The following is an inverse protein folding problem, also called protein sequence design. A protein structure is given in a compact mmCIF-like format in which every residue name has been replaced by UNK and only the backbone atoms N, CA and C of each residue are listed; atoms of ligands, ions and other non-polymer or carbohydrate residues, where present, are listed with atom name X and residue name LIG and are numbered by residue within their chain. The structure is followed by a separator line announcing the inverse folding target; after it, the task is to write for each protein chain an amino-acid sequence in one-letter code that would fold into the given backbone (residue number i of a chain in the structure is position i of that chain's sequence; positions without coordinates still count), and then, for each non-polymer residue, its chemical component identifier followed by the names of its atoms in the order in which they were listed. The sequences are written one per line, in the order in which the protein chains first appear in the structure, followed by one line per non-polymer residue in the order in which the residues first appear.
data_IF_209979675687
#
_entry.id   IF_209979675687
#
_cell.length_a   1.000
_cell.length_b   1.000
_cell.length_c   1.000
_cell.angle_alpha   90.00
_cell.angle_beta   90.00
_cell.angle_gamma   90.00
#
_symmetry.space_group_name_H-M   'P 1'
#
loop_
_entity.id
_entity.type
_entity.pdbx_description
1 polymer ?
#
# COMPACT_ATOMS: atom_id res chain seq x y z
N UNK A 1 16.97 8.67 18.60
CA UNK A 1 15.96 7.67 18.79
C UNK A 1 14.82 7.08 17.56
N UNK A 2 15.14 6.49 16.96
CA UNK A 2 14.37 5.92 16.17
C UNK A 2 12.83 5.07 16.25
N UNK A 3 11.81 6.10 16.19
CA UNK A 3 10.04 6.11 16.35
C UNK A 3 10.04 5.18 15.16
N UNK A 4 9.20 4.68 15.31
CA UNK A 4 8.11 3.40 14.40
C UNK A 4 7.60 4.93 13.48
N UNK A 5 8.49 4.30 12.01
CA UNK A 5 8.28 5.12 11.08
C UNK A 5 6.65 5.60 10.59
N UNK A 6 6.11 6.48 10.45
CA UNK A 6 4.92 7.05 10.13
C UNK A 6 5.01 6.71 8.39
N UNK A 7 4.05 6.07 7.70
CA UNK A 7 4.03 5.69 6.24
C UNK A 7 2.83 5.64 6.20
N UNK A 8 2.41 6.49 4.99
CA UNK A 8 0.78 6.84 4.17
C UNK A 8 0.82 5.64 3.21
N UNK A 9 -0.61 5.29 3.36
CA UNK A 9 -0.55 4.47 2.70
C UNK A 9 -1.52 4.79 1.32
N UNK A 10 -0.84 4.57 0.09
CA UNK A 10 -2.12 5.25 -0.77
C UNK A 10 -3.15 4.55 -1.01
N UNK A 11 -4.32 4.71 -1.88
CA UNK A 11 -5.60 4.10 -2.01
C UNK A 11 -5.64 3.04 -3.15
N UNK A 12 -4.27 2.54 -3.96
CA UNK A 12 -3.94 1.66 -5.14
C UNK A 12 -3.35 0.69 -4.02
N UNK A 13 -3.03 0.84 -2.76
CA UNK A 13 -2.26 -0.23 -1.72
C UNK A 13 -3.18 -0.68 -1.61
N UNK A 14 -4.03 0.03 -0.54
CA UNK A 14 -4.86 -0.40 0.00
C UNK A 14 -6.47 -1.22 -0.25
N UNK A 15 -6.38 -0.82 -1.53
CA UNK A 15 -7.44 -1.39 -2.74
C UNK A 15 -6.89 -3.08 -2.82
N UNK A 16 -5.64 -3.20 -3.12
CA UNK A 16 -5.31 -4.64 -2.79
C UNK A 16 -5.24 -5.30 -2.14
N UNK A 17 -6.15 -6.61 -1.74
CA UNK A 17 -6.42 -6.91 -0.67
C UNK A 17 -5.07 -7.91 0.22
N UNK A 18 -4.40 -8.45 -0.74
CA UNK A 18 -3.59 -9.08 -0.55
C UNK A 18 -2.03 -8.50 0.19
N UNK A 19 -1.94 -7.46 -0.27
CA UNK A 19 -1.16 -6.21 0.19
C UNK A 19 -1.63 -5.68 1.44
N UNK A 20 -2.67 -4.95 1.63
CA UNK A 20 -3.96 -4.58 2.53
C UNK A 20 -3.38 -5.27 3.51
N UNK A 21 -3.51 -6.62 4.19
CA UNK A 21 -4.17 -7.61 4.49
C UNK A 21 -2.54 -7.55 5.36
N UNK A 22 -1.31 -8.03 4.79
CA UNK A 22 -0.25 -7.71 4.85
C UNK A 22 0.38 -6.92 5.45
N UNK A 23 0.21 -6.01 4.88
CA UNK A 23 1.15 -4.31 5.55
C UNK A 23 0.05 -3.86 6.99
N UNK A 24 -1.53 -4.40 7.29
CA UNK A 24 -2.41 -3.94 8.29
C UNK A 24 -1.62 -4.90 8.96
N UNK A 25 -1.12 -6.06 9.10
CA UNK A 25 -0.52 -6.96 10.14
C UNK A 25 0.51 -6.07 10.62
N UNK A 26 1.29 -6.21 9.84
CA UNK A 26 3.11 -5.37 10.34
C UNK A 26 2.89 -4.38 10.66
N UNK A 27 1.30 -3.50 10.69
CA UNK A 27 1.15 -2.58 11.57
C UNK A 27 0.62 -2.31 12.97
N UNK A 28 0.35 -4.11 13.06
CA UNK A 28 -0.60 -4.69 14.69
C UNK A 28 0.74 -4.81 15.04
N UNK A 29 0.54 -4.70 16.97
CA UNK A 29 1.92 -4.72 18.12
C UNK A 29 2.52 -6.47 17.38
N UNK A 30 3.73 -5.99 17.75
CA UNK A 30 5.01 -5.05 17.37
C UNK A 30 5.07 -4.50 16.07
N UNK A 31 4.91 -3.56 16.20
CA UNK A 31 4.96 -2.70 14.72
C UNK A 31 6.01 -2.62 14.22
N UNK A 32 6.01 -2.47 12.65
CA UNK A 32 6.79 -2.24 11.84
C UNK A 32 6.81 -0.56 11.02
N UNK A 33 5.68 -0.41 11.50
CA UNK A 33 5.47 0.86 11.06
C UNK A 33 4.27 1.37 11.31
N UNK A 34 3.76 2.79 11.34
CA UNK A 34 2.75 3.38 11.63
C UNK A 34 2.15 3.79 10.32
N UNK A 35 0.73 3.11 9.71
CA UNK A 35 -0.29 3.22 9.24
C UNK A 35 -0.92 4.67 9.37
N UNK A 36 -0.99 5.78 8.04
CA UNK A 36 -1.12 6.96 8.04
C UNK A 36 -2.49 6.74 6.77
N UNK A 37 -3.28 7.57 6.97
CA UNK A 37 -4.45 7.70 5.56
C UNK A 37 -5.38 9.33 5.45
N UNK A 38 -5.64 9.46 4.54
CA UNK A 38 -6.81 10.55 4.95
C UNK A 38 -8.71 9.82 4.57
N UNK A 39 -9.16 10.64 5.14
CA UNK A 39 -11.06 10.28 4.39
C UNK A 39 -10.80 10.24 2.91
N UNK A 40 -10.16 11.19 2.00
CA UNK A 40 -10.13 10.80 1.20
C UNK A 40 -9.42 9.93 0.05
N UNK A 41 -8.47 9.20 0.64
CA UNK A 41 -7.52 8.17 0.57
C UNK A 41 -8.42 6.81 0.92
N UNK A 42 -9.43 6.94 1.65
CA UNK A 42 -10.14 5.96 2.29
C UNK A 42 -11.34 5.87 1.16
N UNK A 43 -11.94 6.60 1.10
CA UNK A 43 -13.26 6.94 -0.03
C UNK A 43 -12.59 6.60 -1.78
N UNK A 44 -11.33 6.73 -2.21
CA UNK A 44 -10.83 6.15 -3.24
C UNK A 44 -10.73 5.02 -3.24
N UNK A 45 -10.32 4.33 -1.84
CA UNK A 45 -9.96 2.69 -1.54
C UNK A 45 -11.36 2.31 -1.66
N UNK A 46 -12.37 2.36 -1.60
CA UNK A 46 -13.70 1.91 -1.32
C UNK A 46 -14.68 2.06 -2.50
N UNK A 47 -14.50 3.06 -3.18
CA UNK A 47 -14.64 3.11 -4.40
C UNK A 47 -14.20 2.23 -5.56
N UNK A 48 -12.66 2.57 -5.49
CA UNK A 48 -11.79 1.10 -6.46
C UNK A 48 -12.16 0.11 -6.24
N UNK A 49 -13.02 -0.37 -4.34
CA UNK A 49 -13.00 -1.89 -4.32
C UNK A 49 -14.27 -1.95 -5.17
N UNK A 50 -15.43 -1.64 -5.01
CA UNK A 50 -16.95 -1.40 -5.32
C UNK A 50 -16.70 -1.41 -7.48
N UNK A 51 -16.38 -0.43 -7.54
CA UNK A 51 -16.09 0.12 -8.95
C UNK A 51 -15.71 -0.94 -10.34
N UNK A 52 -14.17 -0.99 -9.59
CA UNK A 52 -13.05 -2.20 -10.20
C UNK A 52 -13.34 -3.78 -9.62
N UNK A 53 -13.68 -4.22 -8.62
CA UNK A 53 -13.26 -5.30 -7.73
C UNK A 53 -15.31 -6.23 -7.61
N UNK A 54 -15.87 -4.83 -7.88
CA UNK A 54 -17.30 -5.57 -7.52
C UNK A 54 -17.68 -5.53 -6.70
N UNK A 55 -16.94 -5.49 -5.18
CA UNK A 55 -17.27 -5.82 -3.81
C UNK A 55 -18.70 -4.48 -3.26
N UNK A 56 -19.35 -5.73 -2.33
CA UNK A 56 -21.01 -5.09 -2.42
C UNK A 56 -20.34 -3.82 -1.30
N UNK A 57 -21.38 -2.62 -0.96
CA UNK A 57 -21.10 -1.98 0.07
C UNK A 57 -21.37 -1.90 1.20
N UNK A 58 -21.71 -3.37 1.83
CA UNK A 58 -21.57 -3.54 2.52
C UNK A 58 -20.56 -4.22 3.48
N UNK A 59 -19.36 -4.58 2.63
CA UNK A 59 -18.31 -4.82 2.26
C UNK A 59 -17.60 -4.00 2.93
N UNK A 60 -17.40 -2.75 1.83
CA UNK A 60 -16.28 -1.49 2.01
C UNK A 60 -16.93 -0.81 3.09
N UNK A 61 -18.40 -0.80 3.55
CA UNK A 61 -18.98 -0.09 4.64
C UNK A 61 -18.31 -1.04 5.99
N UNK A 62 -17.94 -1.95 6.17
CA UNK A 62 -17.61 -2.64 6.86
C UNK A 62 -16.03 -2.52 7.32
N UNK A 63 -15.16 -2.56 6.26
CA UNK A 63 -13.71 -2.23 6.03
C UNK A 63 -13.47 -0.88 6.47
N UNK A 64 -14.01 -0.07 5.97
CA UNK A 64 -14.17 1.65 6.58
C UNK A 64 -14.18 1.47 8.30
N UNK A 65 -15.41 0.65 8.58
CA UNK A 65 -15.64 0.50 10.39
C UNK A 65 -14.12 0.27 10.95
N UNK A 66 -14.11 -1.23 10.48
CA UNK A 66 -12.61 -1.69 11.20
C UNK A 66 -11.32 -1.24 11.02
N UNK A 67 -11.31 -0.32 10.16
CA UNK A 67 -9.57 0.84 10.36
C UNK A 67 -9.97 1.78 11.02
N UNK A 68 -11.18 2.02 11.05
CA UNK A 68 -11.31 3.32 12.20
C UNK A 68 -11.53 2.64 14.05
N UNK A 69 -11.72 1.04 13.84
CA UNK A 69 -11.97 0.60 15.13
C UNK A 69 -10.63 0.31 15.68
N UNK A 70 -9.72 -0.65 14.95
CA UNK A 70 -8.33 -0.68 14.77
C UNK A 70 -6.72 0.44 15.03
N UNK A 71 -7.59 1.14 14.17
CA UNK A 71 -6.44 2.34 13.92
C UNK A 71 -7.19 3.98 13.97
N UNK A 72 -7.58 3.88 14.65
CA UNK A 72 -8.04 4.50 15.09
C UNK A 72 -7.13 6.46 14.84
N UNK A 73 -5.76 6.16 15.21
CA UNK A 73 -4.72 7.04 14.89
C UNK A 73 -4.26 7.21 13.56
N UNK A 74 -4.35 6.63 12.65
CA UNK A 74 -4.26 6.77 11.24
C UNK A 74 -4.76 7.89 10.41
N UNK A 75 -5.35 8.30 10.95
CA UNK A 75 -6.47 9.47 10.25
C UNK A 75 -6.38 10.48 10.48
N UNK A 76 -5.67 11.18 8.99
CA UNK A 76 -4.80 12.37 8.98
C UNK A 76 -5.92 13.48 8.25
N UNK A 77 -6.02 14.80 9.57
CA UNK A 77 -7.28 15.47 8.54
C UNK A 77 -6.28 16.98 8.25
N UNK A 78 -7.47 18.29 7.98
CA UNK A 78 -6.70 19.41 8.04
C UNK A 78 -5.63 19.74 7.15
N UNK A 79 -5.30 18.95 6.21
CA UNK A 79 -4.18 18.94 5.55
C UNK A 79 -4.61 19.45 3.80
N UNK A 80 -6.13 19.81 3.24
CA UNK A 80 -6.26 20.63 2.73
C UNK A 80 -5.82 21.74 2.03
N UNK A 81 -5.25 22.90 2.99
CA UNK A 81 -4.61 24.08 2.65
C UNK A 81 -3.31 23.50 1.88
N UNK A 82 -2.71 22.63 2.42
CA UNK A 82 -1.36 22.45 1.51
C UNK A 82 -1.28 21.83 0.36
N UNK A 83 -2.48 21.58 -0.28
CA UNK A 83 -2.88 20.89 -1.61
C UNK A 83 -2.44 21.68 -2.75
N UNK A 84 -2.72 22.90 -2.79
CA UNK A 84 -2.64 24.24 -3.66
C UNK A 84 -1.15 24.06 -3.77
N UNK A 85 -0.63 23.80 -3.15
CA UNK A 85 1.34 23.86 -3.36
C UNK A 85 2.06 22.54 -3.49
N UNK A 86 0.84 21.66 -3.75
CA UNK A 86 1.70 20.23 -3.78
C UNK A 86 1.93 20.55 -5.82
N UNK A 87 2.72 19.65 -6.31
CA UNK A 87 3.22 20.10 -7.77
C UNK A 87 3.16 18.74 -8.48
N UNK A 88 3.41 17.67 -7.78
CA UNK A 88 3.13 16.35 -8.27
C UNK A 88 1.87 16.10 -9.27
N UNK A 89 1.44 14.67 -9.84
CA UNK A 89 -0.15 14.22 -10.52
C UNK A 89 -1.03 14.95 -9.62
N UNK A 90 -1.88 15.56 -10.02
CA UNK A 90 -3.03 16.36 -9.49
C UNK A 90 -4.10 15.54 -8.91
N UNK A 91 -4.29 14.24 -9.60
CA UNK A 91 -5.22 13.53 -8.16
C UNK A 91 -4.85 12.96 -7.04
N UNK A 92 -2.84 12.98 -7.10
CA UNK A 92 -2.76 12.56 -6.09
C UNK A 92 -2.07 13.64 -5.18
N UNK A 93 -1.94 14.67 -5.27
CA UNK A 93 -1.96 16.03 -4.94
C UNK A 93 -2.14 16.09 -3.38
N UNK A 94 -3.70 15.31 -2.53
CA UNK A 94 -4.04 15.33 -1.84
C UNK A 94 -3.33 14.22 -1.05
N UNK A 95 -2.77 12.99 -1.31
CA UNK A 95 -1.89 12.01 -0.46
C UNK A 95 -0.48 12.81 0.19
N UNK A 96 0.17 13.47 -1.01
CA UNK A 96 1.15 14.30 -0.02
C UNK A 96 0.92 15.42 0.63
N UNK A 97 -0.37 15.81 0.04
CA UNK A 97 -0.37 17.11 1.13
C UNK A 97 -0.83 16.95 2.67
N UNK A 98 -1.71 14.95 2.55
CA UNK A 98 -1.39 14.95 3.81
C UNK A 98 -0.25 13.74 4.61
N UNK A 99 0.32 13.61 3.62
CA UNK A 99 2.00 13.16 4.53
C UNK A 99 2.82 13.70 5.05
N UNK A 100 2.29 14.89 4.31
CA UNK A 100 3.42 16.42 4.70
C UNK A 100 2.69 16.88 5.88
N UNK A 101 1.34 16.83 6.07
CA UNK A 101 0.72 17.52 7.33
C UNK A 101 1.03 16.64 8.84
N UNK A 102 0.82 14.93 7.84
CA UNK A 102 0.65 14.17 9.20
C UNK A 102 2.46 13.74 9.04
N UNK A 103 3.41 14.47 8.95
CA UNK A 103 4.92 14.42 9.15
C UNK A 103 5.18 12.76 8.56
N UNK A 104 4.66 12.35 7.91
CA UNK A 104 5.27 11.18 7.14
C UNK A 104 6.65 11.03 6.81
N UNK A 105 7.20 9.83 7.15
CA UNK A 105 8.19 9.56 6.61
C UNK A 105 8.24 8.99 5.29
N UNK A 106 7.10 8.49 4.86
CA UNK A 106 7.44 7.48 3.80
C UNK A 106 5.83 7.60 3.22
N UNK A 107 5.69 7.43 1.82
CA UNK A 107 4.47 7.54 0.84
C UNK A 107 4.70 6.21 0.61
N UNK A 108 3.60 5.24 0.58
CA UNK A 108 3.82 3.56 0.16
C UNK A 108 2.57 3.92 -1.14
N UNK A 109 3.24 3.23 -2.53
CA UNK A 109 2.25 3.51 -3.87
C UNK A 109 2.66 2.89 -4.75
N UNK A 110 1.84 2.08 -5.47
CA UNK A 110 1.77 1.51 -7.07
C UNK A 110 2.21 2.23 -7.55
N UNK A 111 1.89 3.71 -7.65
CA UNK A 111 1.91 4.54 -8.83
C UNK A 111 3.12 5.59 -9.14
N UNK A 112 4.26 4.83 -8.57
CA UNK A 112 5.50 5.73 -8.11
C UNK A 112 5.45 7.04 -9.59
N UNK A 113 5.22 6.90 -10.49
CA UNK A 113 4.99 8.17 -11.37
C UNK A 113 4.19 9.40 -11.52
N UNK A 114 3.45 9.28 -10.72
CA UNK A 114 2.73 10.90 -10.08
C UNK A 114 3.12 10.81 -8.79
N UNK A 115 4.21 10.33 -8.12
CA UNK A 115 5.07 11.01 -7.00
C UNK A 115 6.48 11.00 -7.57
N UNK A 116 6.95 11.58 -8.27
CA UNK A 116 8.61 12.27 -8.75
C UNK A 116 9.22 12.73 -7.62
N UNK A 117 10.42 12.05 -7.41
CA UNK A 117 11.33 13.04 -6.37
C UNK A 117 11.41 14.20 -6.50
N UNK A 118 11.32 14.71 -7.61
CA UNK A 118 10.90 16.39 -7.86
C UNK A 118 10.48 16.58 -7.45
N UNK A 119 9.17 16.54 -7.12
CA UNK A 119 8.08 17.06 -6.41
C UNK A 119 8.13 16.71 -4.77
N UNK A 120 8.51 15.62 -4.71
CA UNK A 120 8.74 15.23 -3.18
C UNK A 120 9.74 16.18 -2.30
N UNK A 121 10.91 15.94 -3.13
CA UNK A 121 12.37 16.61 -2.41
C UNK A 121 12.18 18.08 -1.26
N UNK A 122 11.45 18.46 -1.91
CA UNK A 122 11.23 20.20 -1.01
C UNK A 122 10.26 19.77 0.51
N UNK A 123 9.81 18.63 0.35
CA UNK A 123 8.64 18.18 1.52
C UNK A 123 10.14 17.70 2.13
N UNK A 124 10.75 16.83 2.02
CA UNK A 124 11.59 15.87 2.34
C UNK A 124 11.18 14.26 2.70
N UNK A 125 9.54 13.86 1.84
CA UNK A 125 8.86 12.88 2.34
C UNK A 125 9.60 12.25 1.02
N UNK A 126 9.75 10.39 1.15
CA UNK A 126 10.48 9.74 -0.22
C UNK A 126 9.11 8.99 -0.20
N UNK A 127 9.11 8.38 -1.90
CA UNK A 127 7.71 7.66 -2.46
C UNK A 127 8.63 6.34 -2.54
N UNK A 128 7.91 5.27 -1.92
CA UNK A 128 8.31 3.71 -2.45
C UNK A 128 7.15 3.04 -2.78
N UNK A 129 7.63 1.67 -3.26
CA UNK A 129 6.76 0.84 -3.81
C UNK A 129 6.78 -0.35 -3.11
N UNK A 130 5.67 -1.43 -2.25
CA UNK A 130 5.41 -2.43 -1.33
C UNK A 130 6.58 -3.49 -2.20
N UNK A 131 7.22 -3.81 -3.49
CA UNK A 131 8.15 -4.89 -3.55
C UNK A 131 9.67 -3.77 -3.15
N UNK A 132 9.87 -2.89 -2.38
CA UNK A 132 10.90 -1.86 -1.95
C UNK A 132 10.99 -2.20 -0.58
N UNK A 133 10.36 -2.78 -0.14
CA UNK A 133 10.42 -3.39 1.64
C UNK A 133 11.85 -4.09 1.53
N UNK A 134 12.21 -3.80 2.49
CA UNK A 134 13.46 -4.70 2.21
C UNK A 134 13.21 -5.96 2.95
N UNK A 135 13.30 -6.79 2.12
CA UNK A 135 12.93 -8.51 2.02
C UNK A 135 13.63 -8.95 3.32
N UNK A 136 13.58 -8.64 4.22
CA UNK A 136 13.43 -9.19 5.81
C UNK A 136 12.70 -10.33 5.90
N UNK A 137 13.36 -11.44 5.76
CA UNK A 137 12.69 -12.99 6.21
C UNK A 137 10.69 -13.36 5.82
N UNK A 138 10.81 -12.80 4.41
CA UNK A 138 9.67 -13.91 4.05
C UNK A 138 10.73 -14.90 3.63
N UNK A 139 10.47 -16.72 4.26
CA UNK A 139 10.92 -17.20 3.62
C UNK A 139 10.36 -17.57 2.15
N UNK A 140 11.67 -18.23 1.10
CA UNK A 140 11.48 -18.20 -0.13
C UNK A 140 10.76 -19.37 -0.36
N UNK A 141 9.50 -19.30 -0.96
CA UNK A 141 9.05 -20.26 -1.41
C UNK A 141 9.58 -21.32 -2.78
N UNK A 142 10.12 -22.36 -1.72
CA UNK A 142 11.09 -23.25 -2.67
C UNK A 142 9.77 -23.59 -3.65
N UNK A 143 10.37 -23.14 -5.27
CA UNK A 143 9.92 -23.42 -6.11
C UNK A 143 10.20 -24.94 -6.55
N UNK A 144 9.51 -26.20 -6.06
CA UNK A 144 9.75 -27.55 -6.67
C UNK A 144 9.48 -27.50 -7.98
N UNK A 145 10.58 -27.67 -8.40
CA UNK A 145 11.09 -27.50 -10.15
C UNK A 145 9.97 -29.09 -10.31
N UNK A 146 9.18 -29.11 -11.01
CA UNK A 146 8.81 -30.18 -11.96
C UNK A 146 9.78 -30.70 -13.09
N UNK A 147 10.59 -31.69 -12.48
CA UNK A 147 11.41 -32.33 -13.53
C UNK A 147 10.30 -33.45 -13.62
N UNK A 148 9.92 -33.60 -14.67
CA UNK A 148 9.36 -34.15 -16.04
C UNK A 148 9.96 -35.12 -16.61
N UNK A 149 10.93 -36.45 -16.08
CA UNK A 149 11.97 -37.24 -16.97
C UNK A 149 10.75 -38.09 -17.39
N UNK A 150 10.67 -37.96 -18.40
CA UNK A 150 9.49 -38.51 -19.88
C UNK A 150 10.41 -40.09 -20.01
N UNK A 151 9.63 -41.37 -19.43
CA UNK A 151 10.51 -42.54 -19.86
C UNK A 151 9.84 -42.53 -21.49
N UNK A 152 11.04 -42.76 -22.58
CA UNK A 152 11.16 -43.36 -23.88
C UNK A 152 10.69 -44.88 -23.79
N UNK A 153 9.56 -45.22 -24.18
CA UNK A 153 9.53 -46.79 -24.42
C UNK A 153 10.27 -47.47 -25.68
N UNK A 154 10.76 -48.28 -25.60
CA UNK A 154 11.45 -48.86 -26.73
C UNK A 154 10.54 -49.95 -27.51
N UNK A 155 9.79 -50.37 -28.46
CA UNK A 155 8.92 -51.35 -28.97
C UNK A 155 10.19 -51.91 -29.67
N UNK A 156 9.72 -53.50 -28.97
CA UNK A 156 10.53 -54.59 -29.93
C UNK A 156 9.55 -54.89 -30.94
N UNK A 157 10.01 -54.74 -32.35
CA UNK A 157 9.75 -55.43 -33.46
C UNK A 157 9.84 -57.23 -33.70
N UNK A 158 9.26 -57.62 -34.69
CA UNK A 158 8.90 -58.73 -34.44
C UNK A 158 9.87 -60.01 -34.71
#
# INVERSE_FOLDING_TARGET
MTGTPLVVLDACVLANFSLCDTLLRLAEPPRLFEPKWSEEIIRETTRTLELKLGWPNSLTAHLEKELRAHFSEAWISSYEPLIPRMTNDEKDRHVVAAAVHGEASIILTLNLRHFRPEHLAMWGCPRTAPSVLPDRDLPRGTSRGNDETRPTGSRPGP
#
